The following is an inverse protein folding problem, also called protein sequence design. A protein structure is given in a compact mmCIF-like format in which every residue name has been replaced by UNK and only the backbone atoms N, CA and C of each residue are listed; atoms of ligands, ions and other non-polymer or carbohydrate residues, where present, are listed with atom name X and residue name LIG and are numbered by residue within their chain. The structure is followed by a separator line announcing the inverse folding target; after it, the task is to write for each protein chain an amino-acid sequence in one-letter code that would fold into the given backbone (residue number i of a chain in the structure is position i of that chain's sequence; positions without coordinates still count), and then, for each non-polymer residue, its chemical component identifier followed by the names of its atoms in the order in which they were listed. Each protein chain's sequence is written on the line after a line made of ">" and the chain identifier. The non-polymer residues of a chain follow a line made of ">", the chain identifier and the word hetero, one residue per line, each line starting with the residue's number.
data_IF_572853564740
#
_entry.id   IF_572853564740
#
_cell.length_a   1.000
_cell.length_b   1.000
_cell.length_c   1.000
_cell.angle_alpha   90.00
_cell.angle_beta   90.00
_cell.angle_gamma   90.00
#
_symmetry.space_group_name_H-M   'P 1'
#
loop_
_entity.id
_entity.type
_entity.pdbx_description
1 polymer ?
#
# COMPACT_ATOMS: atom_id res chain seq x y z
N UNK A 1 -2.22 -10.57 4.73
CA UNK A 1 -1.73 -12.04 4.59
C UNK A 1 -3.23 -12.71 4.36
N UNK A 2 -3.75 -13.48 5.18
CA UNK A 2 -4.59 -13.88 5.59
C UNK A 2 -5.84 -13.10 5.67
N UNK A 3 -6.01 -12.25 6.48
CA UNK A 3 -6.87 -11.45 6.83
C UNK A 3 -7.26 -10.14 5.02
N UNK A 4 -6.96 -10.09 4.22
CA UNK A 4 -6.49 -9.31 3.45
C UNK A 4 -7.88 -9.48 2.25
N UNK A 5 -7.29 -10.86 1.44
CA UNK A 5 -8.08 -11.58 0.85
C UNK A 5 -9.47 -11.92 1.67
N UNK A 6 -9.86 -12.33 2.97
CA UNK A 6 -10.90 -12.57 3.67
C UNK A 6 -12.14 -11.08 3.79
N UNK A 7 -11.30 -9.95 4.13
CA UNK A 7 -12.21 -9.17 4.35
C UNK A 7 -12.21 -8.40 2.98
N UNK A 8 -11.48 -8.62 1.64
CA UNK A 8 -11.93 -8.02 0.60
C UNK A 8 -13.47 -8.98 0.20
N UNK A 9 -13.19 -10.38 0.10
CA UNK A 9 -14.40 -11.47 0.20
C UNK A 9 -15.56 -10.78 0.94
N UNK A 10 -15.41 -10.49 2.03
CA UNK A 10 -16.58 -9.78 2.45
C UNK A 10 -17.29 -8.47 2.30
N UNK A 11 -16.46 -7.66 1.85
CA UNK A 11 -16.48 -6.64 1.00
C UNK A 11 -16.90 -6.72 -0.21
N UNK A 12 -16.50 -7.72 -1.05
CA UNK A 12 -17.55 -8.02 -1.85
C UNK A 12 -18.70 -8.96 -1.89
N UNK A 13 -19.06 -8.82 -1.04
CA UNK A 13 -20.56 -9.97 -0.50
C UNK A 13 -21.66 -8.45 0.41
N UNK A 14 -20.91 -7.31 0.61
CA UNK A 14 -21.68 -6.62 1.60
C UNK A 14 -22.27 -5.73 0.26
N UNK A 15 -22.89 -5.18 0.49
CA UNK A 15 -23.58 -4.22 -0.16
C UNK A 15 -23.20 -2.56 -0.01
N UNK A 16 -22.76 -2.45 1.24
CA UNK A 16 -22.01 -1.11 1.73
C UNK A 16 -20.39 -1.55 1.98
N UNK A 17 -19.70 -0.90 1.52
CA UNK A 17 -17.99 -0.77 1.48
C UNK A 17 -18.05 0.29 3.61
N UNK A 18 -18.56 0.57 3.72
CA UNK A 18 -18.14 1.44 4.88
C UNK A 18 -18.26 0.56 6.63
N UNK A 19 -19.24 -0.46 6.12
CA UNK A 19 -19.45 -1.61 7.25
C UNK A 19 -18.20 -2.18 7.27
N UNK A 20 -17.37 -2.59 7.03
CA UNK A 20 -15.90 -3.45 6.93
C UNK A 20 -15.56 -2.40 7.41
N UNK A 21 -15.20 -0.93 6.65
CA UNK A 21 -14.01 -0.31 7.27
C UNK A 21 -14.08 0.56 8.90
N UNK A 22 -15.64 0.62 8.69
CA UNK A 22 -15.65 0.85 10.34
C UNK A 22 -15.31 -0.10 11.12
N UNK A 23 -16.04 -1.55 11.13
CA UNK A 23 -15.47 -2.69 11.81
C UNK A 23 -14.01 -2.60 12.11
N UNK A 24 -13.39 -2.30 10.74
CA UNK A 24 -11.97 -2.08 11.01
C UNK A 24 -11.45 -1.50 11.54
N UNK A 25 -11.97 -0.07 11.97
CA UNK A 25 -11.07 1.31 12.37
C UNK A 25 -11.18 0.92 14.30
N UNK A 26 -12.94 0.59 14.22
CA UNK A 26 -13.20 0.10 15.89
C UNK A 26 -11.87 -1.02 16.53
N UNK A 27 -11.79 -2.09 15.45
CA UNK A 27 -10.40 -2.88 16.28
C UNK A 27 -9.63 -2.68 16.19
N UNK A 28 -8.84 -1.29 15.43
CA UNK A 28 -7.66 -0.46 15.19
C UNK A 28 -7.54 0.43 16.64
N UNK A 29 -8.10 1.19 16.92
CA UNK A 29 -8.78 2.43 17.98
C UNK A 29 -8.80 1.18 19.37
N UNK A 30 -9.29 -0.06 19.39
CA UNK A 30 -9.68 -0.29 20.80
C UNK A 30 -8.04 -1.07 21.32
N UNK A 31 -7.75 -2.32 19.86
CA UNK A 31 -6.04 -2.72 19.80
C UNK A 31 -5.11 -1.51 20.03
N UNK A 32 -5.58 -0.61 19.74
CA UNK A 32 -4.07 0.66 19.91
C UNK A 32 -4.34 0.84 21.46
N UNK A 33 -5.46 1.22 21.95
CA UNK A 33 -5.70 1.65 22.98
C UNK A 33 -5.08 0.56 24.49
N UNK A 34 -5.54 -0.76 23.99
CA UNK A 34 -5.05 -1.81 24.86
C UNK A 34 -3.24 -2.02 24.53
N UNK A 35 -2.84 -1.76 23.61
CA UNK A 35 -1.81 -1.84 23.44
C UNK A 35 -1.04 -0.09 24.28
N UNK A 36 -1.45 0.69 24.01
CA UNK A 36 -0.62 2.06 24.88
C UNK A 36 -1.21 1.78 26.65
N UNK A 37 -1.95 1.28 26.72
CA UNK A 37 -2.25 0.83 28.25
C UNK A 37 -1.74 -0.54 28.56
N UNK A 38 -0.77 -1.19 28.37
CA UNK A 38 -0.14 -2.42 28.76
C UNK A 38 0.73 -2.38 30.15
N UNK A 39 1.13 -0.62 30.09
CA UNK A 39 2.16 -0.37 31.49
C UNK A 39 0.91 -0.47 32.43
N UNK A 40 -0.25 -0.40 32.60
CA UNK A 40 -1.08 -0.14 33.48
C UNK A 40 -1.16 -1.48 34.50
N UNK A 41 -1.32 -2.24 32.87
CA UNK A 41 -2.34 -3.87 33.66
C UNK A 41 -1.36 -4.45 34.51
N UNK A 42 -1.56 -4.86 35.20
CA UNK A 42 -1.42 -5.83 36.76
C UNK A 42 -0.62 -7.22 36.52
N UNK A 43 -1.02 -7.52 35.08
CA UNK A 43 -0.26 -9.70 34.97
C UNK A 43 -0.33 -9.31 33.35
N UNK A 44 0.84 -10.36 32.87
CA UNK A 44 0.69 -11.04 31.33
C UNK A 44 1.28 -9.68 30.35
N UNK A 45 1.74 -8.53 30.50
CA UNK A 45 2.14 -7.50 29.57
C UNK A 45 2.88 -8.21 28.23
N UNK A 46 3.36 -9.22 27.90
CA UNK A 46 3.68 -10.13 26.90
C UNK A 46 2.62 -10.71 26.08
N UNK A 47 1.33 -11.13 26.69
CA UNK A 47 0.45 -11.82 26.18
C UNK A 47 -0.56 -10.49 25.56
N UNK A 48 -0.88 -9.85 26.44
CA UNK A 48 -1.75 -8.15 25.74
C UNK A 48 -0.73 -7.54 24.50
N UNK A 49 0.62 -7.85 24.75
CA UNK A 49 1.50 -6.94 23.78
C UNK A 49 1.23 -8.00 22.00
N UNK A 50 0.99 -9.21 22.32
CA UNK A 50 0.82 -10.04 20.93
C UNK A 50 -0.47 -10.09 20.88
N UNK A 51 -1.78 -10.22 21.42
CA UNK A 51 -2.69 -9.86 21.03
C UNK A 51 -3.26 -8.44 20.25
N UNK A 52 -2.88 -7.24 21.17
CA UNK A 52 -2.84 -6.26 20.53
C UNK A 52 -2.12 -6.20 19.35
N UNK A 53 -1.17 -6.68 18.86
CA UNK A 53 -0.41 -6.54 17.68
C UNK A 53 -1.18 -7.50 16.69
N UNK A 54 -2.23 -8.30 17.01
CA UNK A 54 -2.49 -9.29 16.30
C UNK A 54 -3.54 -8.53 15.63
N UNK A 55 -4.41 -8.34 16.84
CA UNK A 55 -5.47 -7.50 16.03
C UNK A 55 -4.93 -6.17 15.58
N UNK A 56 -4.23 -5.37 15.33
CA UNK A 56 -3.73 -4.15 14.68
C UNK A 56 -3.41 -5.37 12.98
N UNK A 57 -2.69 -5.88 13.27
CA UNK A 57 -2.40 -6.80 12.38
C UNK A 57 -4.29 -6.94 11.21
N UNK A 58 -4.85 -7.49 12.06
CA UNK A 58 -5.99 -7.70 11.09
C UNK A 58 -6.64 -6.45 10.95
N UNK A 59 -6.83 -5.63 11.27
CA UNK A 59 -7.27 -4.09 10.82
C UNK A 59 -6.39 -3.69 9.41
N UNK A 60 -5.27 -3.94 9.72
CA UNK A 60 -4.29 -3.21 8.34
C UNK A 60 -5.02 -3.84 7.08
N UNK A 61 -6.01 -5.20 7.37
CA UNK A 61 -6.57 -5.26 6.24
C UNK A 61 -7.99 -4.79 5.40
N UNK A 62 -8.20 -3.35 5.94
CA UNK A 62 -9.32 -2.42 5.41
C UNK A 62 -8.33 -1.70 3.84
N UNK A 63 -7.02 -1.98 3.60
CA UNK A 63 -6.29 -1.10 2.77
C UNK A 63 -6.93 -1.84 1.54
N UNK A 64 -7.27 -3.23 1.48
CA UNK A 64 -7.48 -3.78 0.23
C UNK A 64 -9.33 -3.41 -0.10
N UNK A 65 -9.95 -3.11 0.96
CA UNK A 65 -10.98 -2.57 0.94
C UNK A 65 -10.90 -1.39 0.31
N UNK A 66 -10.23 -0.21 0.85
CA UNK A 66 -9.95 0.71 0.37
C UNK A 66 -9.20 1.22 -1.10
N UNK A 67 -8.59 0.29 -1.46
CA UNK A 67 -7.99 0.30 -2.75
C UNK A 67 -9.31 -0.72 -3.52
N UNK A 68 -10.18 -1.64 -3.56
CA UNK A 68 -11.34 -1.72 -4.35
C UNK A 68 -12.46 -0.76 -4.47
N UNK A 69 -12.86 -0.33 -3.06
CA UNK A 69 -13.40 1.16 -3.30
C UNK A 69 -12.86 1.97 -4.65
N UNK A 70 -11.82 2.63 -4.10
CA UNK A 70 -11.14 3.55 -4.98
C UNK A 70 -11.31 3.02 -6.60
N UNK A 71 -11.15 1.79 -7.40
CA UNK A 71 -11.14 1.21 -8.12
C UNK A 71 -12.47 1.14 -8.98
N UNK A 72 -13.87 1.05 -7.79
CA UNK A 72 -15.34 1.46 -7.54
C UNK A 72 -15.94 2.60 -8.30
N UNK A 73 -15.41 3.27 -7.20
CA UNK A 73 -15.37 4.96 -7.18
C UNK A 73 -14.78 5.67 -8.70
N UNK A 74 -14.12 5.34 -9.25
CA UNK A 74 -13.00 6.31 -10.11
C UNK A 74 -13.49 5.64 -11.31
N UNK A 75 -13.69 6.54 -12.41
CA UNK A 75 -13.62 6.74 -14.12
C UNK A 75 -12.23 5.58 -14.45
N UNK A 76 -12.01 4.67 -15.88
CA UNK A 76 -11.03 4.11 -15.97
C UNK A 76 -10.04 5.42 -16.46
N UNK A 77 -10.03 6.27 -16.91
CA UNK A 77 -8.67 7.63 -17.09
C UNK A 77 -8.34 8.07 -16.07
N UNK A 78 -9.08 8.48 -15.19
CA UNK A 78 -8.49 9.37 -13.77
C UNK A 78 -8.32 8.00 -13.38
N UNK A 79 -7.77 6.86 -13.42
CA UNK A 79 -7.71 5.71 -12.29
C UNK A 79 -6.14 6.00 -11.68
N UNK A 80 -5.35 6.17 -12.74
CA UNK A 80 -4.06 6.21 -12.80
C UNK A 80 -3.76 7.19 -11.44
N UNK A 81 -4.16 8.87 -11.85
CA UNK A 81 -3.97 9.68 -10.82
C UNK A 81 -4.59 9.29 -9.50
N UNK A 82 -5.46 8.84 -9.43
CA UNK A 82 -6.29 8.44 -8.21
C UNK A 82 -5.27 7.28 -7.26
N UNK A 83 -5.06 6.87 -7.54
CA UNK A 83 -4.10 5.21 -7.03
C UNK A 83 -2.69 5.67 -6.84
N UNK A 84 -2.33 6.74 -7.36
CA UNK A 84 -1.17 7.54 -7.48
C UNK A 84 -1.23 8.32 -6.04
N UNK A 85 -2.71 9.17 -5.87
CA UNK A 85 -2.68 10.10 -4.97
C UNK A 85 -3.03 8.90 -3.22
N UNK A 86 -3.38 8.07 -3.34
CA UNK A 86 -3.84 6.78 -2.76
C UNK A 86 -2.36 6.72 -1.89
N UNK A 87 -1.19 6.01 -3.08
CA UNK A 87 0.09 5.53 -2.92
C UNK A 87 0.65 6.65 -2.31
N UNK A 88 1.07 8.23 -2.49
CA UNK A 88 1.36 9.27 -2.36
C UNK A 88 0.69 9.19 -0.71
N UNK A 89 -0.70 9.29 -0.04
CA UNK A 89 -1.07 9.48 1.19
C UNK A 89 -0.10 8.33 2.09
N UNK A 90 -0.28 7.10 1.41
CA UNK A 90 0.08 6.09 1.98
C UNK A 90 2.07 6.26 2.43
N UNK A 91 2.52 6.71 1.56
CA UNK A 91 3.81 7.18 1.62
C UNK A 91 4.26 8.30 2.46
N UNK A 92 3.59 9.49 2.57
CA UNK A 92 3.01 10.34 3.81
C UNK A 92 3.12 9.63 4.81
N UNK A 93 2.52 8.72 4.80
CA UNK A 93 2.31 8.54 6.55
C UNK A 93 3.45 7.77 6.70
N UNK A 94 4.32 6.25 5.88
CA UNK A 94 5.27 6.26 6.47
C UNK A 94 6.70 7.00 6.71
N UNK A 95 6.23 8.79 6.17
CA UNK A 95 7.71 9.99 6.99
C UNK A 95 7.01 10.07 8.14
N UNK A 96 5.64 10.79 8.22
CA UNK A 96 5.22 11.38 9.31
C UNK A 96 5.40 10.91 10.39
N UNK A 97 5.25 8.77 10.47
CA UNK A 97 4.93 8.38 11.89
C UNK A 97 6.14 8.27 12.26
N UNK A 98 7.52 7.77 12.14
CA UNK A 98 8.50 8.18 12.45
C UNK A 98 8.90 9.56 13.07
N UNK A 99 8.42 10.90 12.45
CA UNK A 99 8.39 11.93 12.91
C UNK A 99 7.80 12.37 14.07
N UNK A 100 6.45 12.01 13.88
CA UNK A 100 5.56 12.15 15.18
C UNK A 100 5.97 11.05 16.45
N UNK A 101 6.72 10.35 16.13
CA UNK A 101 7.18 9.49 17.60
C UNK A 101 8.54 10.15 17.68
N UNK A 102 9.36 10.29 17.05
CA UNK A 102 10.66 11.53 17.58
C UNK A 102 9.93 12.94 17.97
N UNK A 103 9.00 13.52 17.59
CA UNK A 103 8.68 14.80 18.39
C UNK A 103 7.99 14.20 19.72
N UNK A 104 7.70 13.15 20.40
CA UNK A 104 6.89 12.72 21.60
C UNK A 104 8.05 12.09 22.46
N UNK A 105 9.49 11.90 21.80
CA UNK A 105 10.55 11.67 22.65
C UNK A 105 10.98 12.69 23.53
N UNK A 106 10.12 13.84 23.21
CA UNK A 106 11.04 15.13 24.05
C UNK A 106 9.81 14.86 25.79
N UNK A 107 8.88 14.51 25.85
CA UNK A 107 8.26 13.88 26.51
C UNK A 107 8.92 13.57 27.87
N UNK A 108 9.83 12.96 27.77
CA UNK A 108 10.67 12.13 29.17
C UNK A 108 10.07 10.98 29.71
N UNK A 109 10.96 10.55 31.01
CA UNK A 109 10.72 10.02 31.72
C UNK A 109 10.44 11.12 33.03
N UNK A 110 9.57 10.98 33.91
CA UNK A 110 7.70 10.24 34.35
C UNK A 110 6.76 10.56 32.90
N UNK A 111 7.02 11.54 31.98
CA UNK A 111 5.79 12.09 32.00
C UNK A 111 4.63 12.56 32.48
N UNK A 112 3.22 12.38 31.61
CA UNK A 112 2.22 12.93 32.65
C UNK A 112 1.38 11.64 32.86
N UNK A 113 1.22 11.78 34.29
CA UNK A 113 0.91 10.44 35.49
C UNK A 113 -0.43 10.78 35.64
N UNK A 114 -1.73 10.15 35.52
CA UNK A 114 -3.20 10.26 35.76
C UNK A 114 -3.16 8.66 36.68
N UNK A 115 -2.99 8.33 37.57
CA UNK A 115 -2.78 7.54 38.86
C UNK A 115 -3.91 6.50 38.33
N UNK A 116 -3.70 5.46 38.04
CA UNK A 116 -4.42 4.24 38.01
C UNK A 116 -5.82 4.25 36.39
N UNK A 117 -5.32 5.59 35.73
CA UNK A 117 -6.48 5.74 34.73
C UNK A 117 -5.44 5.87 33.09
N UNK A 118 -4.49 6.92 33.27
CA UNK A 118 -3.28 7.29 32.49
C UNK A 118 -2.27 7.52 32.62
N UNK A 119 -1.77 6.50 31.84
CA UNK A 119 -0.01 6.89 31.57
C UNK A 119 0.87 7.30 30.50
N UNK A 120 0.89 8.69 29.95
CA UNK A 120 1.35 9.31 28.84
C UNK A 120 2.99 9.59 28.76
N UNK A 121 3.63 8.83 28.79
CA UNK A 121 5.23 8.68 28.50
C UNK A 121 5.59 8.76 26.92
N UNK A 122 7.40 9.18 27.13
CA UNK A 122 7.53 8.58 25.54
C UNK A 122 7.11 7.66 24.80
N UNK A 123 7.20 6.37 25.85
CA UNK A 123 6.81 4.86 25.18
C UNK A 123 5.31 4.34 24.82
N UNK A 124 4.67 5.36 25.53
CA UNK A 124 3.15 5.26 25.24
C UNK A 124 2.62 6.36 24.21
N UNK A 125 2.46 7.64 24.24
CA UNK A 125 2.47 8.85 23.62
C UNK A 125 1.64 8.06 22.34
N UNK A 126 3.21 7.82 21.77
CA UNK A 126 2.63 7.32 19.94
C UNK A 126 1.62 6.34 19.64
N UNK A 127 1.55 5.51 20.58
CA UNK A 127 -0.09 4.74 20.89
C UNK A 127 -1.45 5.66 20.70
N UNK A 128 -1.27 6.18 21.91
CA UNK A 128 -1.99 7.50 21.80
C UNK A 128 -2.93 8.48 21.14
N UNK A 129 -1.37 9.03 20.53
CA UNK A 129 -1.49 9.43 19.28
C UNK A 129 -2.46 8.78 17.42
N UNK A 130 -2.04 7.54 17.84
CA UNK A 130 -2.67 6.41 17.21
C UNK A 130 -4.29 5.89 17.47
N UNK A 131 -4.54 6.36 18.37
CA UNK A 131 -5.98 5.92 19.02
C UNK A 131 -6.54 7.27 18.54
N UNK A 132 -6.33 8.10 18.88
CA UNK A 132 -7.07 9.53 18.21
C UNK A 132 -6.93 9.74 16.89
N UNK A 133 -6.16 9.12 16.22
CA UNK A 133 -6.06 9.41 14.69
C UNK A 133 -7.25 8.59 14.47
N UNK A 134 -7.24 7.16 14.66
CA UNK A 134 -8.14 6.05 14.57
C UNK A 134 -9.74 6.48 14.87
N UNK A 135 -9.60 7.55 16.00
CA UNK A 135 -11.34 7.90 16.18
C UNK A 135 -11.71 9.07 15.20
N UNK A 136 -10.54 9.65 14.67
CA UNK A 136 -10.54 10.67 14.11
C UNK A 136 -11.06 10.39 12.41
N UNK A 137 -10.35 9.00 12.16
CA UNK A 137 -11.05 8.57 10.32
C UNK A 137 -12.28 7.86 10.63
N UNK A 138 -12.50 7.37 11.96
CA UNK A 138 -13.52 6.61 12.22
C UNK A 138 -14.36 7.50 12.30
N UNK A 139 -14.73 9.01 12.69
CA UNK A 139 -15.76 10.10 12.34
C UNK A 139 -15.89 10.37 11.04
N UNK A 140 -14.53 10.69 10.35
CA UNK A 140 -14.26 10.81 8.62
C UNK A 140 -15.31 9.91 8.14
N UNK A 141 -15.37 8.62 8.36
CA UNK A 141 -16.23 7.31 7.38
C UNK A 141 -17.88 7.48 8.38
N UNK A 142 -17.96 8.35 9.25
CA UNK A 142 -19.58 8.45 9.24
C UNK A 142 -20.36 8.56 8.06
N UNK A 143 -21.95 9.20 7.78
CA UNK A 143 -22.97 8.82 7.11
C UNK A 143 -22.71 10.39 6.86
N UNK A 144 -22.90 11.14 7.97
CA UNK A 144 -22.57 12.40 7.19
C UNK A 144 -21.66 13.42 6.77
N UNK A 145 -20.26 12.24 6.87
CA UNK A 145 -18.82 13.30 6.33
C UNK A 145 -19.02 11.96 4.29
N UNK A 146 -18.80 10.92 4.12
CA UNK A 146 -18.56 10.23 3.71
C UNK A 146 -19.71 9.39 2.48
N UNK A 147 -20.09 9.58 1.26
CA UNK A 147 -21.08 9.02 0.91
C UNK A 147 -20.41 8.04 -0.11
N UNK A 148 -21.07 6.84 -0.42
CA UNK A 148 -20.30 5.94 -1.22
C UNK A 148 -20.99 6.16 -2.58
N UNK A 149 -20.40 5.92 -3.52
CA UNK A 149 -21.00 6.30 -4.96
C UNK A 149 -19.77 5.03 -5.56
N UNK A 150 -20.30 4.42 -6.34
CA UNK A 150 -20.15 3.31 -7.21
C UNK A 150 -20.10 3.97 -8.79
N UNK A 151 -19.11 4.22 -9.41
CA UNK A 151 -18.88 5.26 -10.70
C UNK A 151 -18.33 4.51 -11.93
N UNK A 152 -17.26 3.50 -11.85
CA UNK A 152 -17.35 2.62 -12.51
C UNK A 152 -18.16 1.59 -12.77
N UNK A 153 -19.13 0.99 -11.73
CA UNK A 153 -19.81 0.04 -12.41
C UNK A 153 -21.21 0.53 -13.37
N UNK A 154 -21.33 1.86 -12.50
CA UNK A 154 -22.20 2.81 -13.73
C UNK A 154 -21.79 2.96 -15.54
N UNK A 155 -20.64 3.65 -15.41
CA UNK A 155 -19.96 3.67 -16.27
C UNK A 155 -19.85 2.39 -17.54
N UNK A 156 -19.33 1.11 -16.55
CA UNK A 156 -19.41 0.16 -17.24
C UNK A 156 -21.03 -0.14 -18.21
N UNK A 157 -21.98 0.34 -17.33
CA UNK A 157 -23.09 -0.30 -17.96
C UNK A 157 -23.89 0.77 -18.98
N UNK A 158 -23.51 2.16 -18.77
CA UNK A 158 -23.58 2.77 -20.12
C UNK A 158 -23.03 2.79 -21.26
N UNK A 159 -21.76 2.32 -21.45
CA UNK A 159 -20.69 1.98 -22.58
C UNK A 159 -21.25 0.21 -23.17
N UNK A 160 -21.93 -0.55 -22.24
CA UNK A 160 -22.35 -1.63 -22.91
C UNK A 160 -23.67 -1.94 -23.43
N UNK A 161 -24.69 -0.64 -23.24
CA UNK A 161 -25.91 -0.61 -23.36
C UNK A 161 -26.44 -1.65 -22.28
N UNK A 162 -26.21 -1.73 -21.47
CA UNK A 162 -26.84 -3.37 -20.44
C UNK A 162 -27.78 -2.59 -19.31
N UNK A 163 -28.76 -2.70 -18.92
CA UNK A 163 -29.47 -2.13 -17.78
C UNK A 163 -28.75 -3.08 -16.08
N UNK A 164 -28.01 -4.19 -16.42
CA UNK A 164 -27.78 -4.70 -15.40
C UNK A 164 -26.13 -4.82 -14.86
N UNK A 165 -26.01 -4.15 -14.07
CA UNK A 165 -24.83 -4.16 -13.10
C UNK A 165 -24.19 -5.71 -13.76
N UNK A 166 -25.04 -6.54 -13.10
CA UNK A 166 -24.22 -8.14 -12.96
C UNK A 166 -23.89 -8.71 -14.43
N UNK A 167 -24.67 -8.23 -14.73
CA UNK A 167 -24.73 -8.97 -16.72
C UNK A 167 -23.57 -8.31 -17.59
N UNK A 168 -23.36 -7.25 -17.51
CA UNK A 168 -22.04 -6.68 -17.61
C UNK A 168 -20.60 -7.01 -17.48
N UNK A 169 -20.29 -6.86 -16.35
CA UNK A 169 -18.79 -7.14 -15.35
C UNK A 169 -18.70 -8.53 -16.26
N UNK A 170 -20.23 -9.94 -15.67
CA UNK A 170 -19.47 -11.44 -16.57
C UNK A 170 -19.40 -11.44 -17.99
N UNK A 171 -19.88 -10.76 -18.70
CA UNK A 171 -19.61 -10.70 -19.94
C UNK A 171 -18.11 -10.36 -19.92
N UNK A 172 -17.63 -9.40 -19.79
CA UNK A 172 -15.92 -9.08 -19.66
C UNK A 172 -15.12 -10.25 -18.58
N UNK A 173 -14.57 -11.46 -19.62
CA UNK A 173 -14.13 -12.03 -19.05
C UNK A 173 -12.42 -11.47 -18.75
N UNK A 174 -11.99 -11.73 -17.07
CA UNK A 174 -10.80 -10.62 -17.26
C UNK A 174 -9.36 -12.19 -17.78
N UNK A 175 -8.48 -11.28 -17.76
CA UNK A 175 -7.47 -12.49 -18.11
C UNK A 175 -6.79 -12.91 -16.57
N UNK A 176 -6.94 -14.14 -16.48
CA UNK A 176 -6.61 -14.35 -15.09
C UNK A 176 -5.46 -14.50 -14.71
N UNK A 177 -4.72 -14.83 -15.94
CA UNK A 177 -2.97 -15.16 -15.98
C UNK A 177 -2.64 -13.85 -16.10
N UNK A 178 -2.91 -12.76 -16.22
CA UNK A 178 -2.28 -11.51 -16.37
C UNK A 178 -2.68 -10.98 -15.07
N UNK A 179 -3.75 -11.12 -14.21
CA UNK A 179 -3.86 -10.73 -12.71
C UNK A 179 -2.80 -11.48 -11.90
N UNK A 180 -2.53 -12.75 -12.60
CA UNK A 180 -1.90 -13.38 -11.49
C UNK A 180 0.24 -13.20 -11.35
N UNK A 181 0.36 -12.76 -12.90
CA UNK A 181 1.67 -12.31 -13.39
C UNK A 181 1.60 -10.60 -12.49
N UNK A 182 0.84 -10.25 -12.50
CA UNK A 182 0.50 -8.49 -11.67
C UNK A 182 1.10 -9.09 -10.02
N UNK A 183 0.57 -9.86 -9.95
CA UNK A 183 0.55 -10.10 -8.42
C UNK A 183 1.95 -10.35 -8.04
N UNK A 184 2.55 -11.67 -8.74
CA UNK A 184 3.62 -11.83 -8.84
C UNK A 184 4.83 -10.66 -9.25
N UNK A 185 4.45 -9.56 -10.23
CA UNK A 185 5.64 -8.99 -10.09
C UNK A 185 5.54 -7.63 -9.07
N UNK A 186 4.19 -7.90 -8.59
CA UNK A 186 4.28 -6.81 -7.39
C UNK A 186 4.91 -7.23 -5.93
N UNK A 187 4.70 -8.73 -5.61
CA UNK A 187 5.57 -9.56 -4.68
C UNK A 187 7.46 -9.33 -4.77
N UNK A 188 7.93 -9.51 -6.20
CA UNK A 188 9.60 -9.30 -6.60
C UNK A 188 9.50 -7.78 -6.46
N UNK A 189 8.53 -6.88 -6.66
CA UNK A 189 8.75 -5.66 -6.78
C UNK A 189 8.71 -5.10 -5.45
N UNK A 190 8.41 -5.31 -4.09
CA UNK A 190 7.48 -5.26 -3.27
C UNK A 190 9.12 -5.75 -1.97
N UNK A 191 8.84 -7.35 -2.69
CA UNK A 191 10.39 -7.98 -2.06
C UNK A 191 11.91 -7.08 -1.60
N UNK A 192 12.38 -6.34 -2.93
CA UNK A 192 13.22 -6.18 -3.51
C UNK A 192 13.11 -4.71 -2.33
N UNK A 193 12.45 -4.17 -2.13
CA UNK A 193 12.33 -2.78 -1.66
C UNK A 193 12.34 -3.01 -0.45
N UNK A 194 12.08 -4.04 0.73
CA UNK A 194 11.90 -4.49 1.77
C UNK A 194 12.98 -4.26 2.18
N UNK A 195 14.42 -5.03 1.22
CA UNK A 195 15.69 -5.62 1.57
C UNK A 195 16.42 -4.18 1.82
N UNK A 196 16.70 -3.19 0.93
CA UNK A 196 17.02 -2.32 1.45
C UNK A 196 16.65 -1.38 2.59
N UNK A 197 15.64 -1.50 3.13
CA UNK A 197 14.81 -1.22 4.16
C UNK A 197 15.56 -1.90 5.48
N UNK A 198 15.59 -3.01 5.46
CA UNK A 198 16.26 -4.01 6.45
C UNK A 198 17.05 -4.27 6.73
N UNK A 199 18.23 -4.00 5.98
CA UNK A 199 19.73 -4.67 5.58
C UNK A 199 20.51 -3.05 5.85
N UNK A 200 20.02 -2.16 5.41
CA UNK A 200 20.49 -0.55 4.97
C UNK A 200 21.55 -0.52 6.07
N UNK A 201 20.62 -0.40 7.33
CA UNK A 201 22.02 0.13 8.23
C UNK A 201 23.24 -1.04 8.95
N UNK A 202 22.69 -2.30 8.77
CA UNK A 202 23.80 -3.63 8.39
C UNK A 202 24.72 -3.16 7.58
N UNK A 203 24.30 -3.67 6.43
CA UNK A 203 24.72 -2.70 5.09
C UNK A 203 26.26 -1.59 5.71
N UNK A 204 25.92 -0.61 5.81
CA UNK A 204 26.77 0.60 6.01
C UNK A 204 27.49 0.30 6.92
N UNK A 205 27.36 -0.30 7.99
CA UNK A 205 28.12 -0.67 8.87
C UNK A 205 29.43 -1.31 8.97
N UNK A 206 28.95 -2.46 7.91
CA UNK A 206 30.14 -3.41 7.46
C UNK A 206 30.82 -3.22 6.18
N UNK A 207 30.34 -2.27 5.36
CA UNK A 207 30.62 -2.26 3.97
C UNK A 207 31.40 -0.20 4.13
N UNK A 208 31.29 0.68 5.16
CA UNK A 208 31.35 1.60 5.33
C UNK A 208 32.52 1.83 6.70
N UNK A 209 32.25 0.57 7.35
CA UNK A 209 32.96 1.37 8.87
C UNK A 209 32.38 2.22 9.69
N UNK A 210 30.91 2.77 9.76
CA UNK A 210 30.46 3.75 10.26
C UNK A 210 30.30 3.24 11.99
N UNK A 211 30.05 3.71 12.69
CA UNK A 211 29.84 3.85 13.99
C UNK A 211 28.11 3.49 13.90
N UNK A 212 27.57 2.83 14.82
CA UNK A 212 26.33 2.34 15.04
C UNK A 212 25.49 4.04 14.99
N UNK A 213 25.87 5.22 15.29
CA UNK A 213 25.04 6.11 15.71
C UNK A 213 25.32 6.70 14.42
N UNK A 214 26.65 6.90 13.71
CA UNK A 214 26.64 7.88 12.05
C UNK A 214 25.40 6.87 11.25
N UNK A 215 25.76 5.28 11.21
CA UNK A 215 25.03 4.71 10.29
C UNK A 215 23.58 4.97 10.29
N UNK A 216 22.80 4.96 11.82
CA UNK A 216 21.35 5.44 12.09
C UNK A 216 21.15 6.99 11.11
N UNK A 217 21.76 7.84 12.01
CA UNK A 217 21.79 9.14 11.28
C UNK A 217 21.74 8.85 9.75
N UNK A 218 23.03 8.46 9.07
CA UNK A 218 22.91 8.59 7.76
C UNK A 218 22.36 7.90 6.75
N UNK A 219 21.46 6.65 7.46
CA UNK A 219 20.57 5.76 6.79
C UNK A 219 19.65 7.03 7.11
N UNK A 220 18.80 7.33 8.04
CA UNK A 220 17.93 8.42 8.76
C UNK A 220 17.80 9.43 7.58
N UNK A 221 18.94 10.42 7.40
CA UNK A 221 19.15 11.13 6.42
C UNK A 221 18.32 10.80 4.72
N UNK A 222 19.43 9.60 4.46
CA UNK A 222 18.73 8.92 2.99
C UNK A 222 17.80 8.66 2.70
N UNK A 223 16.98 7.79 3.65
CA UNK A 223 15.47 7.24 3.84
C UNK A 223 14.62 8.81 3.77
N UNK A 224 15.04 10.05 4.45
CA UNK A 224 14.11 11.60 4.19
C UNK A 224 14.50 11.55 2.88
N UNK A 225 15.46 11.64 2.35
CA UNK A 225 15.55 12.12 0.84
C UNK A 225 14.78 11.28 0.04
N UNK A 226 15.29 10.26 -0.27
CA UNK A 226 14.56 9.32 -0.95
C UNK A 226 12.85 9.52 -0.84
N UNK A 227 12.45 9.67 0.59
CA UNK A 227 10.91 9.66 0.49
C UNK A 227 10.49 10.87 -0.23
N UNK A 228 11.00 12.41 0.01
CA UNK A 228 10.58 13.35 -0.48
C UNK A 228 11.06 13.26 -1.98
N UNK A 229 12.05 12.20 -2.35
CA UNK A 229 12.05 12.17 -3.85
C UNK A 229 10.92 11.13 -4.55
N UNK A 230 10.62 10.40 -3.84
CA UNK A 230 9.22 9.36 -3.72
C UNK A 230 7.94 10.19 -3.86
N UNK A 231 7.79 11.17 -3.12
CA UNK A 231 6.48 12.05 -3.41
C UNK A 231 6.24 12.83 -4.65
N UNK A 232 7.40 13.48 -4.95
CA UNK A 232 7.97 14.01 -6.03
C UNK A 232 7.28 13.23 -7.18
N UNK A 233 7.82 12.50 -7.90
CA UNK A 233 7.53 10.74 -8.58
C UNK A 233 6.33 10.41 -8.32
N UNK A 234 5.42 10.06 -6.94
CA UNK A 234 4.05 10.46 -7.12
C UNK A 234 3.09 10.87 -7.73
N UNK A 235 3.60 12.74 -7.51
CA UNK A 235 2.97 13.55 -8.84
C UNK A 235 3.35 13.70 -9.76
N UNK A 236 4.19 12.97 -10.38
CA UNK A 236 5.02 12.93 -11.65
C UNK A 236 4.33 11.97 -12.74
N UNK A 237 3.97 10.81 -11.78
CA UNK A 237 3.11 9.36 -12.76
C UNK A 237 1.88 9.91 -13.48
N UNK A 238 1.18 10.69 -12.74
CA UNK A 238 -0.11 11.61 -13.83
C UNK A 238 0.18 11.75 -15.12
N UNK A 239 1.26 12.54 -15.15
CA UNK A 239 1.31 13.98 -16.03
C UNK A 239 1.97 12.63 -17.10
N UNK A 240 3.00 11.90 -16.09
CA UNK A 240 4.04 11.04 -17.54
C UNK A 240 2.62 9.98 -18.26
N UNK A 241 1.76 9.72 -17.29
CA UNK A 241 1.29 8.35 -17.77
C UNK A 241 -0.03 9.09 -19.23
N UNK A 242 -0.07 10.20 -18.86
CA UNK A 242 -0.93 11.10 -20.11
C UNK A 242 -0.05 11.22 -21.47
N UNK A 243 1.16 11.39 -21.48
CA UNK A 243 2.09 11.25 -22.61
C UNK A 243 2.65 10.26 -22.79
N UNK A 244 2.96 9.22 -22.23
CA UNK A 244 3.47 7.76 -22.70
C UNK A 244 2.60 6.83 -21.90
N UNK A 245 2.32 5.70 -22.47
CA UNK A 245 1.28 4.37 -22.23
C UNK A 245 1.99 3.63 -21.03
N UNK A 246 1.18 4.12 -19.62
CA UNK A 246 1.01 3.38 -18.79
C UNK A 246 1.74 1.63 -18.54
N UNK A 247 1.61 0.74 -19.53
CA UNK A 247 3.08 0.08 -19.57
C UNK A 247 4.25 0.13 -19.95
N UNK A 248 4.81 1.26 -20.66
CA UNK A 248 5.86 1.60 -21.13
C UNK A 248 6.71 2.25 -19.74
N UNK A 249 6.04 3.24 -19.13
CA UNK A 249 6.19 3.73 -17.65
C UNK A 249 6.55 2.56 -16.90
N UNK A 250 5.49 1.94 -16.97
CA UNK A 250 5.79 0.32 -15.56
C UNK A 250 7.20 -0.48 -16.44
N UNK A 251 7.32 -0.52 -17.15
CA UNK A 251 8.85 -1.40 -17.77
C UNK A 251 9.57 -0.78 -17.58
N UNK A 252 10.30 0.64 -18.65
CA UNK A 252 11.32 1.22 -18.40
C UNK A 252 11.33 2.52 -16.96
N UNK A 253 10.35 3.09 -16.81
CA UNK A 253 10.35 3.86 -15.62
C UNK A 253 10.40 3.22 -13.96
N UNK A 254 9.83 1.62 -13.90
CA UNK A 254 9.60 1.25 -12.55
C UNK A 254 10.88 0.25 -12.97
N UNK A 255 10.28 -0.98 -13.20
CA UNK A 255 11.43 -2.45 -13.45
C UNK A 255 12.70 -2.10 -13.48
N UNK A 256 12.74 -1.16 -14.97
CA UNK A 256 14.14 -1.02 -15.24
C UNK A 256 15.05 -0.03 -14.28
N UNK A 257 14.60 0.93 -13.69
CA UNK A 257 15.42 1.85 -12.66
C UNK A 257 15.24 1.01 -11.91
N UNK A 258 14.53 0.06 -11.16
CA UNK A 258 14.89 -0.83 -10.10
C UNK A 258 15.81 -2.14 -10.56
N UNK A 259 15.92 -2.72 -11.46
CA UNK A 259 17.15 -3.27 -12.25
C UNK A 259 18.53 -2.79 -12.13
N UNK A 260 18.57 -1.24 -12.34
CA UNK A 260 20.04 -0.49 -12.61
C UNK A 260 20.59 -0.19 -11.04
N UNK A 261 18.95 0.54 -10.08
CA UNK A 261 19.47 0.66 -8.96
C UNK A 261 20.49 -1.09 -7.98
N UNK A 262 19.64 -1.92 -8.59
CA UNK A 262 20.25 -3.24 -7.99
C UNK A 262 21.93 -3.56 -8.29
N UNK A 263 21.45 -3.08 -9.27
CA UNK A 263 23.02 -3.67 -10.43
C UNK A 263 24.00 -2.80 -9.94
N UNK A 264 24.22 -1.84 -9.68
CA UNK A 264 24.93 -0.57 -9.06
C UNK A 264 25.14 -0.74 -7.86
N UNK A 265 24.06 -1.66 -6.99
CA UNK A 265 24.55 -1.93 -5.62
C UNK A 265 25.60 -3.01 -5.69
N UNK A 266 25.85 -4.15 -6.98
CA UNK A 266 27.32 -4.43 -7.01
C UNK A 266 28.39 -4.38 -6.74
N UNK A 267 28.89 -5.00 -6.01
CA UNK A 267 30.43 -4.07 -5.60
C UNK A 267 31.89 -4.52 -6.81
N UNK A 268 31.83 -3.51 -7.52
CA UNK A 268 32.93 -3.80 -7.86
C UNK A 268 34.50 -2.73 -7.64
N UNK A 269 34.82 -2.07 -6.38
CA UNK A 269 35.86 -1.88 -5.91
C UNK A 269 37.29 -2.75 -5.89
N UNK A 270 38.00 -1.99 -5.66
CA UNK A 270 39.80 -2.72 -5.58
C UNK A 270 39.88 -3.26 -4.30
N UNK A 271 39.33 -2.79 -3.48
CA UNK A 271 39.67 -2.72 -1.76
C UNK A 271 39.04 -3.86 -0.93
N UNK A 272 38.68 -4.87 -0.16
CA UNK A 272 38.22 -5.76 0.61
C UNK A 272 37.71 -4.45 1.75
N UNK A 273 36.41 -4.45 2.50
CA UNK A 273 35.69 -3.50 3.68
C UNK A 273 37.22 -3.99 4.94
N UNK A 274 36.66 -2.75 5.39
CA UNK A 274 37.73 -2.75 6.76
C UNK A 274 36.93 -3.86 7.88
N UNK A 275 37.89 -4.75 8.49
CA UNK A 275 37.51 -5.78 9.09
C UNK A 275 37.59 -5.50 10.55
N UNK A 276 37.03 -5.62 11.11
CA UNK A 276 36.22 -5.27 12.58
C UNK A 276 37.26 -6.73 13.48
N UNK A 277 38.65 -6.26 13.46
CA UNK A 277 39.68 -6.60 14.21
C UNK A 277 39.55 -6.16 15.76
N UNK A 278 39.69 -7.23 16.80
CA UNK A 278 39.24 -6.85 18.38
C UNK A 278 40.88 -6.59 18.82
N UNK A 279 41.99 -6.54 17.62
CA UNK A 279 43.35 -6.27 18.43
C UNK A 279 43.61 -4.73 18.44
N UNK A 280 42.73 -3.97 18.03
CA UNK A 280 42.74 -2.33 18.69
C UNK A 280 42.15 -1.83 19.50
N UNK A 281 41.26 -2.61 20.17
CA UNK A 281 40.49 -2.06 21.10
C UNK A 281 41.13 -1.56 22.13
N UNK A 282 41.89 -0.08 22.42
CA UNK A 282 42.27 0.53 23.20
C UNK A 282 40.87 0.95 23.92
N UNK A 283 40.91 1.29 24.71
CA UNK A 283 39.72 1.29 26.35
C UNK A 283 38.45 2.79 25.99
N UNK A 284 37.53 1.76 24.72
CA UNK A 284 36.93 2.89 24.54
C UNK A 284 36.43 2.83 23.26
N UNK A 285 37.32 2.76 22.11
CA UNK A 285 36.90 3.00 20.44
C UNK A 285 35.99 1.84 20.39
N UNK A 286 34.73 1.99 19.63
CA UNK A 286 33.86 1.00 18.68
C UNK A 286 34.28 0.22 17.93
N UNK A 287 34.05 -0.80 17.67
CA UNK A 287 34.92 -1.99 17.08
C UNK A 287 33.89 -1.58 15.32
N UNK A 288 34.38 -1.16 14.30
CA UNK A 288 33.91 -0.92 13.50
C UNK A 288 34.21 -1.63 12.15
N UNK A 289 33.37 -1.78 11.34
CA UNK A 289 33.52 -2.80 9.76
C UNK A 289 33.42 -3.84 10.04
N UNK A 290 32.97 -4.45 8.94
CA UNK A 290 32.58 -6.12 8.69
C UNK A 290 33.18 -7.16 9.91
N UNK A 291 32.23 -7.93 10.62
CA UNK A 291 32.59 -9.16 11.12
C UNK A 291 33.21 -9.82 11.26
N UNK A 292 34.54 -10.26 11.48
CA UNK A 292 35.25 -11.32 11.18
C UNK A 292 34.77 -12.87 11.49
N UNK A 293 33.63 -13.12 12.35
CA UNK A 293 32.92 -14.06 11.68
C UNK A 293 32.16 -13.90 10.11
N UNK A 294 32.49 -13.15 9.13
CA UNK A 294 31.39 -13.17 8.14
C UNK A 294 33.09 -12.82 6.94
N UNK A 295 33.09 -14.26 6.39
CA UNK A 295 34.46 -15.19 5.78
C UNK A 295 34.68 -14.43 4.25
N UNK A 296 33.45 -13.70 3.50
CA UNK A 296 33.32 -13.20 2.48
C UNK A 296 33.51 -11.82 2.14
N UNK A 297 33.61 -11.37 3.45
CA UNK A 297 34.66 -9.47 3.82
C UNK A 297 36.05 -9.58 4.00
N UNK A 298 36.66 -10.73 3.59
CA UNK A 298 38.13 -10.95 3.37
C UNK A 298 38.28 -10.72 1.60
N UNK A 299 37.43 -11.27 1.04
CA UNK A 299 37.09 -11.69 -0.68
C UNK A 299 36.25 -10.59 -1.58
N UNK A 300 35.52 -10.07 -0.63
CA UNK A 300 34.52 -9.03 -1.12
C UNK A 300 35.00 -7.83 -1.66
N UNK A 301 34.91 -6.77 -2.67
CA UNK A 301 35.33 -5.90 -2.73
C UNK A 301 34.28 -4.73 -1.97
N UNK A 302 35.07 -3.51 -1.20
CA UNK A 302 33.87 -3.32 -0.74
C UNK A 302 33.65 -2.13 -1.45
N UNK A 303 31.87 -2.03 -1.61
CA UNK A 303 31.01 -0.68 -2.01
C UNK A 303 31.46 0.83 -1.71
N UNK A 304 31.43 1.45 -2.81
CA UNK A 304 32.21 2.71 -2.94
C UNK A 304 30.45 3.79 -2.16
N UNK A 305 30.72 4.47 -1.36
CA UNK A 305 29.52 5.44 -1.21
C UNK A 305 28.91 6.06 -1.82
N UNK A 306 29.23 6.62 -3.29
CA UNK A 306 28.56 7.01 -4.17
C UNK A 306 27.61 5.79 -5.00
N UNK A 307 28.14 5.13 -5.30
CA UNK A 307 27.50 3.90 -6.05
C UNK A 307 26.24 3.60 -4.97
N UNK A 308 26.37 3.15 -3.62
CA UNK A 308 25.04 3.08 -2.69
C UNK A 308 23.98 4.75 -2.81
N UNK A 309 25.07 5.55 -2.87
CA UNK A 309 24.06 6.47 -2.73
C UNK A 309 23.14 6.47 -4.22
N UNK A 310 23.70 6.56 -5.64
CA UNK A 310 23.25 6.46 -6.69
C UNK A 310 22.17 5.39 -6.96
N UNK A 311 22.55 3.89 -6.32
CA UNK A 311 21.79 3.04 -6.65
C UNK A 311 20.63 3.38 -5.74
N UNK A 312 20.81 3.81 -4.14
CA UNK A 312 19.51 4.33 -3.70
C UNK A 312 18.19 5.37 -4.43
N UNK A 313 19.40 6.60 -4.90
CA UNK A 313 18.16 7.50 -5.47
C UNK A 313 17.15 6.75 -6.50
N UNK A 314 18.11 6.12 -7.64
CA UNK A 314 17.34 5.24 -8.78
C UNK A 314 16.13 4.22 -8.45
N UNK A 315 16.63 3.79 -6.90
CA UNK A 315 15.62 2.76 -6.47
C UNK A 315 14.24 3.96 -6.02
N UNK A 316 14.59 4.82 -5.50
CA UNK A 316 13.98 5.80 -4.78
C UNK A 316 12.64 6.58 -5.90
N UNK A 317 13.35 6.44 -7.11
CA UNK A 317 12.22 7.18 -8.25
C UNK A 317 11.72 5.60 -9.02
N UNK A 318 12.15 4.81 -9.14
CA UNK A 318 11.72 3.24 -9.57
C UNK A 318 10.82 2.67 -8.75
N UNK A 319 10.92 2.32 -7.39
CA UNK A 319 9.76 1.98 -6.62
C UNK A 319 8.70 2.72 -6.43
N UNK A 320 8.27 3.85 -6.44
CA UNK A 320 6.72 4.24 -7.00
C UNK A 320 5.85 4.25 -7.92
N UNK A 321 7.19 4.41 -8.90
CA UNK A 321 6.41 3.94 -10.64
C UNK A 321 5.95 2.33 -10.24
N UNK A 322 6.67 1.95 -9.92
CA UNK A 322 6.40 0.33 -10.37
C UNK A 322 5.21 -0.26 -9.70
N UNK A 323 5.12 0.24 -7.78
CA UNK A 323 4.12 0.22 -7.07
C UNK A 323 1.96 0.62 -7.72
N UNK A 324 2.51 1.62 -7.92
CA UNK A 324 1.26 2.64 -8.36
C UNK A 324 0.85 2.41 -9.91
N UNK A 325 1.86 1.57 -10.38
CA UNK A 325 1.13 1.15 -12.06
C UNK A 325 1.13 -0.48 -12.22
N UNK A 326 1.81 -0.84 -11.38
CA UNK A 326 1.02 -2.29 -11.11
C UNK A 326 -0.13 -2.43 -10.61
N UNK A 327 -0.20 -1.66 -9.50
CA UNK A 327 -2.00 -1.54 -9.07
C UNK A 327 -2.76 -1.25 -9.67
N UNK A 328 -2.41 0.26 -10.46
CA UNK A 328 -3.50 0.95 -11.76
C UNK A 328 -3.76 -0.40 -12.93
N UNK A 329 -2.86 -1.05 -13.52
CA UNK A 329 -3.09 -1.60 -14.51
C UNK A 329 -3.54 -2.69 -13.84
N UNK A 330 -3.37 -3.14 -12.50
CA UNK A 330 -4.09 -4.72 -11.99
C UNK A 330 -5.74 -4.52 -12.15
N UNK A 331 -6.14 -3.39 -11.44
CA UNK A 331 -7.38 -2.71 -11.38
C UNK A 331 -8.13 -2.40 -12.56
N UNK A 332 -7.37 -2.28 -13.95
CA UNK A 332 -8.44 -1.92 -14.90
C UNK A 332 -8.02 -3.26 -15.73
N UNK A 333 -7.42 -4.44 -15.89
CA UNK A 333 -7.87 -5.56 -15.98
C UNK A 333 -8.75 -6.32 -15.72
N UNK A 334 -8.97 -5.99 -14.29
CA UNK A 334 -10.00 -6.51 -13.96
C UNK A 334 -11.64 -5.88 -14.24
N UNK A 335 -11.65 -4.44 -14.44
CA UNK A 335 -12.48 -4.47 -15.26
C UNK A 335 -13.91 -3.87 -14.13
N UNK A 336 -14.92 -3.57 -14.56
CA UNK A 336 -15.63 -2.90 -13.40
C UNK A 336 -16.28 -4.24 -11.89
N UNK A 337 -15.40 -5.50 -12.87
CA UNK A 337 -16.16 -6.79 -11.20
C UNK A 337 -15.64 -6.09 -10.01
N UNK A 338 -16.26 -6.39 -8.87
CA UNK A 338 -15.69 -6.70 -7.57
C UNK A 338 -14.41 -7.08 -7.23
N UNK A 339 -13.74 -5.93 -7.49
CA UNK A 339 -12.35 -6.06 -7.11
C UNK A 339 -11.93 -6.76 -5.43
N UNK A 340 -12.63 -6.81 -4.86
CA UNK A 340 -12.16 -6.60 -2.88
C UNK A 340 -11.10 -8.21 -3.10
N UNK A 341 -11.62 -9.24 -3.54
CA UNK A 341 -10.44 -10.61 -3.22
C UNK A 341 -9.25 -10.28 -3.75
N UNK A 342 -9.30 -9.45 -5.26
CA UNK A 342 -8.26 -9.62 -6.01
C UNK A 342 -7.03 -8.43 -5.47
N UNK A 343 -7.58 -7.47 -4.85
CA UNK A 343 -6.93 -6.85 -4.40
C UNK A 343 -6.45 -6.80 -3.43
N UNK A 344 -7.28 -7.72 -2.37
CA UNK A 344 -6.97 -8.55 -1.04
C UNK A 344 -5.57 -9.14 -1.36
N UNK A 345 -5.48 -10.42 -2.22
CA UNK A 345 -4.60 -10.73 -2.65
C UNK A 345 -3.63 -10.62 -3.07
N UNK A 346 -3.43 -9.13 -4.05
CA UNK A 346 -2.37 -8.63 -4.21
C UNK A 346 -1.63 -7.40 -3.16
N UNK A 347 -2.51 -7.09 -2.36
CA UNK A 347 -2.08 -6.64 -0.93
C UNK A 347 -1.68 -7.65 -0.17
N UNK A 348 -1.97 -8.91 0.03
CA UNK A 348 -1.62 -10.05 1.25
C UNK A 348 -0.49 -10.42 0.75
N UNK A 349 0.10 -10.46 -1.20
CA UNK A 349 1.76 -10.93 -1.52
C UNK A 349 2.21 -9.94 -0.74
N UNK A 350 2.38 -8.23 -0.94
CA UNK A 350 3.28 -7.60 -0.79
C UNK A 350 3.25 -7.38 0.88
N UNK A 351 2.66 -8.11 1.72
CA UNK A 351 2.69 -8.41 3.03
C UNK A 351 3.72 -9.51 3.50
N UNK A 352 3.30 -11.21 2.26
CA UNK A 352 4.35 -11.85 2.45
C UNK A 352 5.99 -11.90 2.08
N UNK A 353 5.72 -11.01 1.13
CA UNK A 353 7.23 -10.47 0.76
C UNK A 353 8.08 -9.52 1.76
N UNK A 354 7.18 -8.74 2.92
CA UNK A 354 7.86 -8.46 3.92
C UNK A 354 8.27 -9.19 4.95
N UNK A 355 7.82 -10.30 5.32
CA UNK A 355 7.52 -11.68 5.92
C UNK A 355 9.21 -12.15 5.69
N UNK A 356 8.93 -13.01 3.95
CA UNK A 356 10.65 -13.63 3.43
C UNK A 356 11.67 -12.70 3.06
N UNK A 357 11.19 -11.39 3.19
CA UNK A 357 12.61 -10.60 2.47
C UNK A 357 13.20 -10.71 3.21
N UNK A 358 13.46 -10.49 5.08
CA UNK A 358 14.89 -10.46 5.78
C UNK A 358 15.12 -11.62 5.66
N UNK A 359 14.34 -12.84 5.91
CA UNK A 359 14.83 -14.06 6.23
C UNK A 359 15.30 -14.39 5.17
N UNK A 360 14.99 -14.20 3.81
CA UNK A 360 15.72 -14.69 2.29
C UNK A 360 16.97 -13.94 2.69
N UNK A 361 17.20 -12.51 2.69
CA UNK A 361 18.20 -11.55 2.41
C UNK A 361 19.06 -11.74 3.48
N UNK A 362 18.93 -11.70 4.56
CA UNK A 362 19.40 -12.05 5.64
C UNK A 362 20.57 -13.19 5.81
N UNK A 363 19.62 -14.38 5.80
CA UNK A 363 20.72 -15.67 4.95
C UNK A 363 21.39 -15.52 4.20
N UNK A 364 21.15 -15.17 2.67
CA UNK A 364 22.06 -14.85 1.36
C UNK A 364 23.25 -13.88 2.29
N UNK A 365 22.96 -12.75 2.94
CA UNK A 365 23.59 -11.33 3.22
C UNK A 365 24.87 -12.28 4.07
N UNK A 366 24.58 -12.98 5.30
CA UNK A 366 25.22 -13.63 6.47
C UNK A 366 26.66 -14.49 5.80
N UNK A 367 26.04 -15.25 4.83
CA UNK A 367 26.66 -16.28 4.42
C UNK A 367 27.48 -16.04 2.93
N UNK A 368 26.81 -15.53 2.06
CA UNK A 368 27.49 -15.58 0.94
C UNK A 368 27.97 -13.94 0.31
N UNK A 369 27.70 -13.03 1.32
CA UNK A 369 27.66 -11.95 1.11
C UNK A 369 27.37 -10.72 0.19
N UNK A 370 27.29 -9.45 0.20
CA UNK A 370 26.88 -8.47 -0.46
C UNK A 370 26.75 -8.93 -2.18
N UNK A 371 28.12 -9.65 -2.93
CA UNK A 371 27.96 -9.85 -4.19
C UNK A 371 26.25 -10.15 -4.64
N UNK A 372 26.15 -12.13 -4.00
CA UNK A 372 24.48 -12.60 -4.07
C UNK A 372 23.87 -11.86 -4.07
N UNK A 373 23.64 -11.19 -2.74
CA UNK A 373 22.77 -10.42 -2.02
C UNK A 373 22.26 -9.54 -3.68
N UNK A 374 23.13 -8.88 -4.06
CA UNK A 374 22.47 -7.89 -5.12
C UNK A 374 22.62 -8.84 -6.01
N UNK A 375 23.54 -9.53 -6.47
CA UNK A 375 23.50 -10.25 -7.94
C UNK A 375 21.95 -10.88 -8.21
N UNK A 376 21.58 -11.81 -6.96
CA UNK A 376 20.20 -12.45 -7.02
C UNK A 376 19.15 -11.25 -7.07
N UNK A 377 19.08 -10.55 -6.07
CA UNK A 377 17.87 -9.67 -6.17
C UNK A 377 17.91 -9.09 -7.92
N UNK A 378 18.77 -8.35 -8.42
CA UNK A 378 19.17 -8.10 -9.11
C UNK A 378 18.74 -8.69 -10.68
N UNK A 379 19.01 -10.33 -10.97
CA UNK A 379 18.74 -10.78 -11.53
C UNK A 379 17.02 -11.41 -11.23
N UNK A 380 16.61 -11.68 -10.14
CA UNK A 380 15.26 -11.51 -9.84
C UNK A 380 14.32 -10.26 -10.31
N UNK A 381 14.69 -9.49 -10.55
CA UNK A 381 14.24 -8.23 -10.86
C UNK A 381 14.31 -8.55 -12.09
N UNK A 382 15.49 -8.21 -13.23
CA UNK A 382 15.62 -8.83 -14.09
C UNK A 382 14.42 -9.61 -15.31
N UNK A 383 14.45 -10.93 -14.49
CA UNK A 383 13.63 -11.88 -14.89
C UNK A 383 11.72 -11.48 -15.02
N UNK A 384 11.64 -10.28 -13.84
CA UNK A 384 10.00 -10.16 -13.56
C UNK A 384 10.27 -8.74 -14.99
N UNK A 385 11.15 -8.49 -14.49
CA UNK A 385 11.31 -7.16 -16.08
C UNK A 385 10.94 -7.85 -17.76
N UNK A 386 11.91 -9.35 -17.59
CA UNK A 386 11.49 -9.63 -19.36
C UNK A 386 10.45 -10.19 -19.59
N UNK A 387 9.72 -11.32 -18.15
CA UNK A 387 8.64 -11.54 -17.88
C UNK A 387 7.24 -10.78 -18.24
N UNK A 388 7.35 -9.41 -17.59
CA UNK A 388 6.43 -8.35 -17.94
C UNK A 388 6.59 -7.79 -19.37
N UNK A 389 7.51 -7.69 -20.23
CA UNK A 389 8.20 -7.43 -21.12
C UNK A 389 7.10 -8.59 -22.45
N UNK A 390 7.45 -9.70 -21.98
CA UNK A 390 6.89 -10.38 -23.37
C UNK A 390 5.24 -10.75 -22.79
N UNK A 391 4.46 -10.43 -21.68
CA UNK A 391 3.33 -10.18 -21.75
C UNK A 391 2.46 -9.12 -21.79
N UNK A 392 3.48 -7.89 -22.13
CA UNK A 392 3.26 -6.10 -22.42
C UNK A 392 2.43 -6.58 -23.24
N UNK A 393 2.06 -7.29 -24.05
CA UNK A 393 1.29 -7.02 -25.69
C UNK A 393 -0.54 -7.09 -25.01
N UNK A 394 -0.44 -7.88 -23.84
CA UNK A 394 -2.03 -8.03 -23.34
C UNK A 394 -2.20 -6.74 -22.10
N UNK A 395 -1.07 -6.49 -21.64
CA UNK A 395 -1.31 -5.38 -20.46
C UNK A 395 -2.18 -3.98 -20.87
N UNK A 396 -2.55 -4.17 -22.07
CA UNK A 396 -4.02 -3.02 -22.66
C UNK A 396 -4.83 -3.29 -21.82
N UNK A 397 -5.41 -2.08 -21.13
CA UNK A 397 -6.62 -2.45 -20.72
C UNK A 397 -7.86 -2.25 -22.10
N UNK A 398 -8.78 -3.09 -21.73
CA UNK A 398 -9.94 -3.02 -22.89
C UNK A 398 -10.72 -1.71 -23.39
N UNK A 399 -10.09 -1.33 -24.25
CA UNK A 399 -10.46 -0.23 -25.12
C UNK A 399 -12.37 -0.49 -24.44
N UNK A 400 -12.60 0.34 -23.16
CA UNK A 400 -14.20 0.99 -23.32
C UNK A 400 -14.26 1.71 -24.23
N UNK A 401 -14.72 1.45 -25.65
CA UNK A 401 -15.43 2.76 -26.56
C UNK A 401 -15.72 4.01 -26.06
N UNK A 402 -14.49 5.00 -26.18
CA UNK A 402 -15.38 6.30 -25.74
C UNK A 402 -16.97 6.50 -26.45
N UNK A 403 -17.55 6.94 -24.74
CA UNK A 403 -19.29 7.32 -25.31
C UNK A 403 -18.70 8.09 -26.75
N UNK A 404 -19.88 8.27 -27.38
CA UNK A 404 -19.88 9.63 -28.39
C UNK A 404 -20.42 10.60 -27.85
N UNK A 405 -19.88 12.07 -28.24
CA UNK A 405 -19.46 13.46 -27.36
C UNK A 405 -20.97 13.63 -26.44
N UNK A 406 -21.43 14.07 -25.31
CA UNK A 406 -21.90 14.17 -24.36
C UNK A 406 -23.59 14.52 -24.90
N UNK A 407 -24.13 13.53 -25.60
CA UNK A 407 -25.60 13.58 -25.75
C UNK A 407 -26.50 12.32 -24.65
N UNK A 408 -26.98 12.68 -23.85
CA UNK A 408 -28.05 12.23 -23.24
C UNK A 408 -28.06 11.71 -21.69
N UNK A 409 -27.41 12.46 -21.25
CA UNK A 409 -27.23 12.21 -19.57
C UNK A 409 -28.07 13.33 -18.92
N UNK A 410 -28.58 14.54 -19.81
CA UNK A 410 -29.44 15.07 -19.71
C UNK A 410 -31.24 14.82 -20.13
N UNK A 411 -31.35 14.23 -20.78
CA UNK A 411 -32.63 13.85 -21.40
C UNK A 411 -33.34 13.06 -20.64
N UNK A 412 -32.42 11.73 -20.02
CA UNK A 412 -33.01 10.21 -19.59
C UNK A 412 -33.55 11.24 -18.29
N UNK A 413 -32.85 11.68 -17.48
CA UNK A 413 -33.41 12.39 -16.04
C UNK A 413 -34.34 13.17 -16.00
N UNK A 414 -34.81 14.15 -16.93
CA UNK A 414 -35.57 14.89 -17.61
C UNK A 414 -36.96 14.17 -17.80
N UNK A 415 -36.83 13.12 -18.77
CA UNK A 415 -37.64 12.36 -19.44
C UNK A 415 -38.62 11.34 -17.82
N UNK A 416 -37.49 10.98 -17.26
CA UNK A 416 -38.20 10.11 -16.09
C UNK A 416 -38.57 11.12 -14.74
N UNK A 417 -38.13 12.05 -14.92
CA UNK A 417 -38.63 13.40 -14.22
C UNK A 417 -40.15 13.77 -14.26
N UNK A 418 -40.32 13.55 -15.70
CA UNK A 418 -41.32 14.61 -16.42
C UNK A 418 -42.44 13.24 -16.36
N UNK A 419 -42.16 11.87 -16.66
CA UNK A 419 -42.79 10.55 -16.52
C UNK A 419 -43.20 10.31 -14.88
N UNK A 420 -42.67 10.96 -14.14
CA UNK A 420 -42.99 10.44 -12.84
C UNK A 420 -43.83 11.56 -11.89
N UNK A 421 -43.74 12.92 -12.33
CA UNK A 421 -45.08 14.07 -12.18
C UNK A 421 -45.45 13.62 -13.27
N UNK A 422 -46.11 13.24 -14.12
CA UNK A 422 -47.56 12.91 -14.90
C UNK A 422 -48.05 11.40 -14.54
N UNK A 423 -46.87 10.47 -13.87
CA UNK A 423 -47.69 9.41 -13.24
C UNK A 423 -48.53 9.75 -11.60
N UNK A 424 -47.81 10.88 -10.86
CA UNK A 424 -48.34 11.47 -9.55
C UNK A 424 -49.48 12.20 -9.98
N UNK A 425 -49.83 13.24 -10.80
CA UNK A 425 -50.63 13.84 -10.87
C UNK A 425 -52.09 13.20 -11.74
N UNK A 426 -51.56 12.23 -12.55
CA UNK A 426 -52.97 11.21 -12.78
C UNK A 426 -53.71 10.68 -11.52
N UNK A 427 -52.51 10.20 -11.03
CA UNK A 427 -53.37 9.04 -9.43
C UNK A 427 -53.99 9.70 -8.51
N UNK A 428 -54.13 10.67 -8.69
CA UNK A 428 -54.18 11.38 -7.05
C UNK A 428 -55.90 12.59 -7.47
N UNK A 429 -56.93 11.58 -8.45
CA UNK A 429 -58.46 12.04 -7.96
C UNK A 429 -59.04 10.97 -7.94
N UNK A 430 -59.25 9.69 -8.49
CA UNK A 430 -59.86 8.54 -8.66
C UNK A 430 -59.57 7.66 -7.29
N UNK A 431 -59.25 7.65 -5.98
CA UNK A 431 -59.31 7.13 -5.05
C UNK A 431 -60.25 7.40 -3.72
N UNK A 432 -61.34 8.64 -4.07
CA UNK A 432 -62.39 9.25 -2.80
C UNK A 432 -63.85 8.37 -3.73
N UNK A 433 -64.24 8.31 -4.31
CA UNK A 433 -65.68 7.66 -4.95
C UNK A 433 -66.02 6.55 -4.90
N UNK A 434 -65.62 5.37 -4.05
CA UNK A 434 -66.17 3.93 -3.95
C UNK A 434 -65.88 3.84 -2.04
N UNK A 435 -66.99 4.11 -1.72
CA UNK A 435 -67.77 3.86 -0.45
C UNK A 435 -68.70 2.64 -0.61
N UNK A 436 -68.45 1.66 0.03
CA UNK A 436 -69.81 0.70 -0.45
C UNK A 436 -70.69 0.92 1.28
N UNK A 437 -71.39 1.26 1.05
CA UNK A 437 -72.45 1.52 1.63
C UNK A 437 -73.00 0.03 2.96
N UNK A 438 -72.92 0.67 4.41
CA UNK A 438 -73.50 -0.74 5.15
C UNK A 438 -74.53 -0.67 4.96
N UNK A 439 -75.21 -1.89 4.13
CA UNK A 439 -76.44 -2.21 4.50
C UNK A 439 -76.82 -3.00 5.56
N UNK A 440 -78.27 -2.74 6.25
CA UNK A 440 -78.65 -3.63 7.62
C UNK A 440 -79.73 -4.21 7.14
N UNK A 441 -80.28 -5.42 7.89
CA UNK A 441 -81.23 -6.30 8.13
C UNK A 441 -80.40 -7.79 6.80
N UNK A 442 -80.36 -9.23 6.91
CA UNK A 442 -81.96 -9.43 7.88
C UNK A 442 -81.42 -11.52 7.95
#
# INVERSE_FOLDING_TARGET
>A
MLFSPLFGFWSNKVTSIRIPLLLSLVIFTTASAVYSSIEILPSHHKYWMLISRFFVGVSSSNVAVCRSYLSAATRLNERTGAVAMISLAQVLGFVVGPALQAAVTQLGDPGFVIPGIFHLNMYTAAGWINVLLGILNFCMFLPAFFKERRIAAKEAMILQGKEDEKATWKSIKPDYFLAWTLIVAFFILVFNFVLLETLGTSLTMDQFAWTKMEALSNMGLLMSAGAVIACLTFVAINPLCRRFDERKILLWGGFFLMVLGRAMCIPWGSEPPQIAEITNATDGTEIVGCPASQEWCRTTPAMTITQFLLGYIITSIGYPIGVTLIQTIFSKVLGPRPQGTWMGLMTGSGCLSRVFGPVFVGFIYTRLGTYWTFGVTTVMMAVAMVWLWVFSYRLIPPDLDEPPAPVELQEMSMVKLASRESLDVVLEPELETLKPEKDDNR
#
